data_IF_285047729727
#
_entry.id   IF_285047729727
#
_cell.length_a   1.000
_cell.length_b   1.000
_cell.length_c   1.000
_cell.angle_alpha   90.00
_cell.angle_beta   90.00
_cell.angle_gamma   90.00
#
_symmetry.space_group_name_H-M   'P 1'
#
loop_
_entity.id
_entity.type
_entity.pdbx_description
1 polymer ?
#
# COMPACT_ATOMS: atom_id res chain seq x y z
N UNK A 1 7.39 -4.10 -17.31
CA UNK A 1 6.37 -3.25 -17.46
C UNK A 1 6.36 -2.23 -16.15
N UNK A 2 6.15 -0.99 -16.57
CA UNK A 2 6.01 -0.15 -15.29
C UNK A 2 5.65 -0.18 -13.69
N UNK A 3 4.80 -1.21 -13.61
CA UNK A 3 4.84 -1.90 -12.00
C UNK A 3 5.84 -2.59 -11.75
N UNK A 4 7.09 -3.30 -12.48
CA UNK A 4 8.06 -3.97 -12.53
C UNK A 4 9.34 -3.06 -12.13
N UNK A 5 9.13 -1.65 -13.00
CA UNK A 5 10.19 -0.83 -12.59
C UNK A 5 9.64 0.18 -10.97
N UNK A 6 8.74 0.28 -10.54
CA UNK A 6 8.28 0.38 -9.59
C UNK A 6 8.58 -0.58 -8.25
N UNK A 7 8.60 -1.80 -8.39
CA UNK A 7 9.13 -2.83 -8.18
C UNK A 7 10.90 -2.94 -7.93
N UNK A 8 11.43 -2.42 -8.91
CA UNK A 8 12.78 -2.26 -8.50
C UNK A 8 13.25 -0.69 -7.77
N UNK A 9 12.29 -0.31 -8.12
CA UNK A 9 12.48 1.55 -6.97
C UNK A 9 12.19 0.58 -5.46
N UNK A 10 11.26 0.74 -5.18
CA UNK A 10 10.94 -0.30 -4.09
C UNK A 10 12.30 -1.15 -3.10
N UNK A 11 12.71 -1.94 -4.25
CA UNK A 11 13.83 -2.76 -3.59
C UNK A 11 15.33 -1.87 -3.53
N UNK A 12 15.90 -1.16 -4.12
CA UNK A 12 16.20 -0.09 -4.12
C UNK A 12 16.48 0.68 -3.01
N UNK A 13 15.26 1.18 -2.44
CA UNK A 13 14.53 1.83 -1.44
C UNK A 13 14.42 0.97 -0.11
N UNK A 14 14.26 0.00 -0.02
CA UNK A 14 14.26 -0.90 0.97
C UNK A 14 14.62 -2.63 0.27
N UNK A 15 15.93 -2.73 0.83
CA UNK A 15 16.02 -3.68 0.06
C UNK A 15 15.65 -5.61 0.99
N UNK A 16 15.95 -6.12 0.62
CA UNK A 16 15.32 -7.44 1.89
C UNK A 16 16.77 -7.76 2.22
N UNK A 17 16.66 -8.71 3.32
CA UNK A 17 18.07 -8.90 3.81
C UNK A 17 18.12 -10.50 3.32
N UNK A 18 19.73 -11.11 3.37
CA UNK A 18 19.71 -12.49 2.60
C UNK A 18 19.02 -13.75 3.53
N UNK A 19 18.42 -14.51 2.86
CA UNK A 19 17.72 -15.62 3.34
C UNK A 19 16.00 -15.11 3.76
N UNK A 20 16.03 -13.91 3.22
CA UNK A 20 14.30 -13.52 3.55
C UNK A 20 13.03 -14.03 2.65
N UNK A 21 12.20 -14.71 2.98
CA UNK A 21 11.24 -15.23 2.21
C UNK A 21 10.05 -14.14 1.49
N UNK A 22 10.70 -13.92 0.01
CA UNK A 22 9.97 -12.84 -0.68
C UNK A 22 8.68 -13.22 -1.68
N UNK A 23 7.05 -12.62 -1.42
CA UNK A 23 6.12 -13.16 -2.17
C UNK A 23 5.39 -12.20 -2.88
N UNK A 24 4.50 -12.08 -3.95
CA UNK A 24 3.30 -11.08 -3.89
C UNK A 24 2.25 -11.25 -3.61
N UNK A 25 1.75 -10.47 -2.83
CA UNK A 25 -0.09 -10.47 -2.93
C UNK A 25 -0.64 -10.82 -4.19
N UNK A 26 -1.35 -11.86 -4.31
CA UNK A 26 -1.86 -12.77 -5.44
C UNK A 26 -2.62 -11.61 -5.91
N UNK A 27 -2.63 -11.37 -7.69
CA UNK A 27 -3.61 -10.87 -8.69
C UNK A 27 -2.53 -9.28 -8.86
N UNK A 28 -2.47 -8.73 -7.56
CA UNK A 28 -1.89 -7.15 -7.71
C UNK A 28 -0.51 -6.66 -7.50
N UNK A 29 -0.01 -7.70 -6.32
CA UNK A 29 1.81 -7.58 -6.13
C UNK A 29 2.25 -8.53 -7.07
N UNK A 30 1.89 -8.81 -8.25
CA UNK A 30 2.85 -10.20 -9.04
C UNK A 30 4.00 -9.64 -9.84
N UNK A 31 3.59 -8.33 -10.85
CA UNK A 31 4.44 -7.62 -11.12
C UNK A 31 5.43 -6.61 -10.61
N UNK A 32 5.20 -6.30 -9.43
CA UNK A 32 6.18 -5.49 -8.52
C UNK A 32 6.93 -6.49 -7.68
N UNK A 33 6.53 -7.89 -7.42
CA UNK A 33 7.51 -8.35 -6.81
C UNK A 33 8.53 -8.89 -7.55
N UNK A 34 8.08 -9.41 -9.14
CA UNK A 34 9.23 -9.40 -10.17
C UNK A 34 10.28 -8.80 -10.39
N UNK A 35 9.87 -7.57 -10.41
CA UNK A 35 11.01 -6.66 -10.25
C UNK A 35 11.55 -6.13 -9.11
N UNK A 36 11.14 -6.43 -8.24
CA UNK A 36 11.60 -6.43 -7.09
C UNK A 36 13.13 -7.39 -6.61
N UNK A 37 12.54 -8.41 -7.07
CA UNK A 37 13.43 -9.84 -6.94
C UNK A 37 14.34 -9.69 -8.35
N UNK A 38 13.71 -9.15 -9.62
CA UNK A 38 14.96 -9.11 -10.20
C UNK A 38 16.50 -7.80 -10.07
N UNK A 39 16.00 -6.94 -8.95
CA UNK A 39 16.61 -5.82 -8.76
C UNK A 39 17.28 -6.28 -7.33
N UNK A 40 16.96 -7.15 -6.41
CA UNK A 40 17.69 -8.11 -5.28
C UNK A 40 18.63 -8.77 -5.90
N UNK A 41 18.36 -9.91 -7.33
CA UNK A 41 19.53 -10.31 -7.52
C UNK A 41 20.67 -9.54 -8.28
N UNK A 42 20.00 -8.68 -8.62
CA UNK A 42 21.20 -7.54 -9.59
C UNK A 42 22.41 -6.68 -8.10
N UNK A 43 21.37 -6.56 -7.08
CA UNK A 43 22.37 -6.48 -5.92
C UNK A 43 23.03 -7.36 -5.14
N UNK A 44 22.72 -9.16 -5.72
CA UNK A 44 23.62 -10.20 -5.40
C UNK A 44 22.83 -10.66 -4.13
N UNK A 45 21.90 -10.50 -3.72
CA UNK A 45 21.07 -10.72 -2.50
C UNK A 45 20.19 -11.56 -2.84
N UNK A 46 20.64 -12.61 -2.04
CA UNK A 46 20.12 -13.92 -2.17
C UNK A 46 18.77 -14.46 -1.34
N UNK A 47 17.21 -14.21 -1.72
CA UNK A 47 16.01 -14.35 -1.18
C UNK A 47 15.76 -15.44 -1.46
N UNK A 48 14.43 -16.15 -0.71
CA UNK A 48 13.99 -17.22 -0.88
C UNK A 48 12.38 -16.80 -1.82
N UNK A 49 12.50 -17.40 -2.64
CA UNK A 49 10.87 -17.12 -3.17
C UNK A 49 9.89 -17.91 -3.41
N UNK A 50 8.56 -18.24 -2.48
CA UNK A 50 7.39 -18.93 -2.88
C UNK A 50 6.18 -18.60 -2.73
N UNK A 51 4.74 -19.35 -3.39
CA UNK A 51 3.61 -18.89 -2.59
C UNK A 51 3.16 -18.75 -1.41
N UNK A 52 3.58 -17.87 -0.58
CA UNK A 52 3.23 -17.57 0.70
C UNK A 52 1.86 -17.52 0.81
N UNK A 53 1.45 -16.51 -0.22
CA UNK A 53 -0.17 -15.81 0.24
C UNK A 53 -0.84 -17.25 -1.15
N UNK A 54 -1.91 -17.33 -0.78
CA UNK A 54 -2.49 -18.52 -1.45
C UNK A 54 -3.91 -17.28 -1.58
N UNK A 55 -4.67 -17.23 -2.99
CA UNK A 55 -5.90 -16.73 -3.38
C UNK A 55 -6.71 -18.55 -3.30
N UNK A 56 -7.65 -17.96 -2.95
CA UNK A 56 -9.01 -18.88 -2.35
C UNK A 56 -10.47 -19.04 -3.29
N UNK A 57 -10.15 -17.82 -4.27
CA UNK A 57 -11.39 -17.93 -4.90
C UNK A 57 -10.83 -17.08 -6.13
N UNK A 58 -11.14 -18.26 -6.95
CA UNK A 58 -10.56 -18.09 -8.87
C UNK A 58 -12.15 -17.70 -9.66
N UNK A 59 -12.88 -17.43 -9.41
CA UNK A 59 -14.27 -17.20 -10.21
C UNK A 59 -15.44 -16.85 -10.13
N UNK A 60 -15.57 -16.43 -8.74
CA UNK A 60 -16.97 -15.60 -8.04
C UNK A 60 -16.33 -14.11 -7.65
N UNK A 61 -17.43 -13.03 -7.95
CA UNK A 61 -17.17 -11.86 -6.92
C UNK A 61 -17.60 -12.28 -5.47
N UNK A 62 -16.91 -12.47 -5.15
CA UNK A 62 -17.06 -12.85 -3.50
C UNK A 62 -18.09 -11.95 -3.51
N UNK A 63 -19.57 -12.78 -3.12
CA UNK A 63 -20.29 -12.55 -2.86
C UNK A 63 -21.07 -11.27 -2.24
N UNK A 64 -21.74 -10.21 -2.73
CA UNK A 64 -22.34 -8.93 -2.87
C UNK A 64 -22.78 -9.09 -1.41
N UNK A 65 -21.84 -9.24 -0.32
CA UNK A 65 -22.38 -9.61 0.84
C UNK A 65 -22.85 -7.88 1.54
N UNK A 66 -24.01 -7.39 1.65
CA UNK A 66 -24.72 -6.69 2.38
C UNK A 66 -24.36 -6.56 4.05
N UNK A 67 -23.19 -7.66 3.86
CA UNK A 67 -22.62 -7.94 5.47
C UNK A 67 -21.68 -6.69 5.60
N UNK A 68 -21.88 -5.95 7.17
CA UNK A 68 -21.56 -4.43 7.28
C UNK A 68 -20.13 -4.33 7.60
N UNK A 69 -19.82 -2.84 7.94
CA UNK A 69 -18.54 -2.23 7.73
C UNK A 69 -17.45 -2.94 9.24
N UNK A 70 -17.81 -4.47 9.54
CA UNK A 70 -17.54 -4.49 11.12
C UNK A 70 -16.18 -5.27 10.92
N UNK A 71 -15.31 -4.81 11.84
CA UNK A 71 -13.71 -5.65 12.14
C UNK A 71 -14.09 -7.40 11.66
N UNK A 72 -14.79 -7.61 12.62
CA UNK A 72 -14.82 -9.12 12.49
C UNK A 72 -15.23 -9.64 10.84
N UNK A 73 -15.78 -9.48 10.15
CA UNK A 73 -16.43 -9.47 9.30
C UNK A 73 -15.25 -9.08 7.56
N UNK A 74 -15.04 -8.30 8.22
CA UNK A 74 -14.02 -7.93 7.32
C UNK A 74 -12.82 -9.08 7.38
N UNK A 75 -12.25 -9.31 8.45
CA UNK A 75 -11.12 -10.95 8.71
C UNK A 75 -11.96 -11.94 8.09
N UNK A 76 -13.38 -11.95 8.02
CA UNK A 76 -13.95 -13.85 7.56
C UNK A 76 -14.14 -13.36 5.88
N UNK A 77 -14.10 -12.12 5.95
CA UNK A 77 -14.24 -11.92 4.16
C UNK A 77 -12.57 -12.13 3.50
N UNK A 78 -11.85 -11.75 4.59
CA UNK A 78 -10.09 -11.95 3.92
C UNK A 78 -9.99 -13.25 4.19
N UNK A 79 -10.57 -14.00 5.19
CA UNK A 79 -10.18 -15.47 5.53
C UNK A 79 -10.63 -16.46 4.32
N UNK A 80 -11.76 -16.32 3.65
CA UNK A 80 -12.32 -16.45 2.57
C UNK A 80 -11.34 -16.08 1.35
N UNK A 81 -10.94 -15.12 0.85
CA UNK A 81 -9.97 -14.66 -0.08
C UNK A 81 -8.57 -15.23 -0.29
N UNK A 82 -7.84 -15.37 1.01
CA UNK A 82 -6.57 -15.56 1.20
C UNK A 82 -6.35 -16.52 2.05
N UNK A 83 -5.14 -17.33 1.95
CA UNK A 83 -4.58 -18.16 3.01
C UNK A 83 -3.15 -18.22 3.19
N UNK A 84 -2.54 -18.53 4.26
CA UNK A 84 -0.92 -18.54 3.84
C UNK A 84 -0.81 -20.07 4.07
N UNK A 85 0.33 -19.83 2.92
CA UNK A 85 0.67 -21.40 2.42
C UNK A 85 1.50 -21.92 3.68
N UNK A 86 1.31 -22.88 4.47
CA UNK A 86 2.14 -23.26 5.43
C UNK A 86 3.09 -24.70 5.02
N UNK A 87 3.53 -24.60 3.50
CA UNK A 87 4.50 -25.46 3.13
C UNK A 87 5.60 -24.35 3.23
N UNK A 88 4.91 -23.31 1.90
CA UNK A 88 5.87 -22.53 1.70
C UNK A 88 6.93 -21.53 2.54
N UNK A 89 5.63 -21.10 3.61
CA UNK A 89 5.99 -20.49 5.19
C UNK A 89 7.52 -21.33 6.07
N UNK A 90 6.87 -22.46 5.87
CA UNK A 90 8.05 -23.23 6.85
C UNK A 90 8.94 -23.07 7.38
N UNK A 91 9.96 -22.46 5.99
CA UNK A 91 11.61 -22.02 5.96
C UNK A 91 11.88 -20.98 6.23
N UNK A 92 10.65 -19.75 6.43
CA UNK A 92 11.29 -18.70 6.92
C UNK A 92 10.65 -17.87 7.85
N UNK A 93 11.31 -17.28 8.72
CA UNK A 93 10.65 -16.57 10.24
C UNK A 93 10.20 -15.31 9.79
N UNK A 94 11.15 -14.60 8.32
CA UNK A 94 10.77 -13.27 8.27
C UNK A 94 9.91 -13.49 6.74
N UNK A 95 9.15 -12.77 6.09
CA UNK A 95 8.08 -12.54 5.09
C UNK A 95 8.19 -11.16 4.48
N UNK A 96 8.42 -11.00 3.54
CA UNK A 96 8.16 -9.65 2.98
C UNK A 96 7.28 -9.81 2.29
N UNK A 97 5.85 -9.24 1.97
CA UNK A 97 5.11 -9.51 0.71
C UNK A 97 4.99 -7.82 0.22
N UNK A 98 5.01 -8.53 -1.20
CA UNK A 98 4.93 -7.05 -2.27
C UNK A 98 3.65 -6.64 -2.82
N UNK A 99 3.12 -5.71 -2.49
CA UNK A 99 1.81 -5.45 -3.13
C UNK A 99 1.95 -3.78 -3.94
N UNK A 100 0.87 -4.14 -4.78
CA UNK A 100 1.02 -2.52 -5.30
C UNK A 100 0.72 -1.46 -5.01
N UNK A 101 -0.88 -1.16 -3.96
CA UNK A 101 -0.99 -0.23 -2.98
C UNK A 101 -1.56 -0.28 -1.93
N UNK A 102 -1.49 0.39 -0.42
CA UNK A 102 -1.99 -0.10 0.34
C UNK A 102 -2.94 1.50 0.96
N UNK A 103 -4.66 0.73 0.77
CA UNK A 103 -5.60 2.24 1.01
C UNK A 103 -5.93 2.04 2.40
N UNK A 104 -6.87 0.66 2.77
CA UNK A 104 -7.20 0.55 4.20
C UNK A 104 -6.62 -0.06 5.39
N UNK A 105 -5.66 -0.85 4.83
CA UNK A 105 -4.68 -1.64 5.71
C UNK A 105 -5.20 -3.09 5.93
N UNK A 106 -6.88 -3.12 5.63
CA UNK A 106 -7.03 -4.35 6.55
C UNK A 106 -6.57 -5.59 5.89
N UNK A 107 -6.18 -5.76 4.84
CA UNK A 107 -5.48 -7.33 4.01
C UNK A 107 -4.14 -7.04 5.08
N UNK A 108 -3.43 -6.17 5.12
CA UNK A 108 -2.13 -5.70 5.66
C UNK A 108 -2.56 -6.05 7.63
N UNK A 109 -3.37 -5.49 8.38
CA UNK A 109 -3.44 -6.11 9.81
C UNK A 109 -3.80 -7.57 9.68
N UNK A 110 -4.51 -8.20 8.57
CA UNK A 110 -5.48 -9.86 8.61
C UNK A 110 -4.26 -10.31 8.70
N UNK A 111 -3.10 -10.22 7.11
CA UNK A 111 -2.13 -10.66 7.18
C UNK A 111 -1.13 -10.89 8.30
N UNK A 112 -0.53 -10.02 9.28
CA UNK A 112 -0.32 -9.53 10.23
C UNK A 112 -0.56 -10.19 11.20
N UNK A 113 -1.84 -10.47 11.78
CA UNK A 113 -2.55 -11.10 13.21
C UNK A 113 -2.22 -12.75 12.54
N UNK A 114 -2.90 -12.88 10.98
CA UNK A 114 -2.34 -14.05 10.50
C UNK A 114 -1.32 -15.08 10.74
N UNK A 115 0.03 -14.29 10.03
CA UNK A 115 0.92 -14.83 10.27
C UNK A 115 1.62 -15.22 11.32
N UNK A 116 1.67 -14.10 12.44
CA UNK A 116 2.39 -14.45 14.15
C UNK A 116 0.94 -15.74 14.68
N UNK A 117 -0.31 -15.80 14.37
CA UNK A 117 -0.73 -16.92 14.98
C UNK A 117 -0.27 -18.05 14.44
N UNK A 118 0.78 -18.38 13.27
CA UNK A 118 0.93 -19.35 12.39
C UNK A 118 2.72 -19.72 12.72
N UNK A 119 2.85 -18.87 13.91
CA UNK A 119 4.55 -19.26 14.49
C UNK A 119 5.25 -18.04 13.73
N UNK A 120 4.98 -17.31 12.76
CA UNK A 120 6.02 -16.53 11.81
C UNK A 120 6.49 -15.22 12.98
N UNK A 121 7.85 -15.00 12.90
CA UNK A 121 8.29 -13.86 13.54
C UNK A 121 7.96 -12.44 12.49
N UNK A 122 8.15 -12.81 11.57
CA UNK A 122 8.66 -11.05 11.06
C UNK A 122 8.21 -10.46 9.72
N UNK A 123 7.02 -9.34 9.69
CA UNK A 123 6.43 -9.46 8.53
C UNK A 123 6.41 -8.31 7.90
N UNK A 124 7.11 -8.28 6.92
CA UNK A 124 7.09 -7.08 6.37
C UNK A 124 6.57 -6.90 4.64
N UNK A 125 4.90 -5.71 4.82
CA UNK A 125 4.62 -5.21 3.92
C UNK A 125 4.88 -4.18 3.20
N UNK A 126 5.16 -4.62 1.75
CA UNK A 126 5.87 -3.62 1.03
C UNK A 126 5.06 -3.12 0.29
N UNK A 127 4.91 -1.74 -0.19
CA UNK A 127 4.20 -0.92 -0.96
C UNK A 127 4.75 -0.45 -2.36
N UNK A 128 4.77 -1.12 -3.57
CA UNK A 128 4.98 -0.54 -4.99
C UNK A 128 4.62 0.94 -4.84
N UNK A 129 3.53 1.43 -4.24
CA UNK A 129 3.16 2.90 -4.56
C UNK A 129 3.28 3.42 -3.88
N UNK A 130 3.16 5.05 -3.11
CA UNK A 130 3.46 5.95 -2.30
C UNK A 130 2.17 5.80 -1.19
N UNK A 131 2.26 6.36 -0.25
CA UNK A 131 1.35 6.26 1.17
C UNK A 131 0.11 6.98 0.32
N UNK A 132 -0.98 6.66 0.19
CA UNK A 132 -2.58 7.15 -0.11
C UNK A 132 -2.72 8.41 0.83
N UNK A 133 -2.82 9.64 0.68
CA UNK A 133 -3.18 10.31 1.82
C UNK A 133 -4.51 10.96 1.62
N UNK A 134 -4.92 11.39 0.47
CA UNK A 134 -6.09 11.68 0.00
C UNK A 134 -6.87 11.15 -0.81
N UNK A 135 -8.34 11.58 -0.64
CA UNK A 135 -9.48 10.86 -1.10
C UNK A 135 -9.04 10.93 -3.19
N UNK A 136 -9.40 10.34 -3.53
CA UNK A 136 -9.46 10.49 -4.98
C UNK A 136 -10.71 11.25 -5.30
N UNK A 137 -10.58 12.36 -6.08
CA UNK A 137 -12.21 13.32 -6.87
C UNK A 137 -12.14 12.54 -8.06
N UNK A 138 -11.19 11.82 -8.79
CA UNK A 138 -11.66 11.29 -9.94
C UNK A 138 -12.41 10.38 -10.44
N UNK A 139 -13.39 9.98 -10.00
CA UNK A 139 -14.22 8.87 -10.37
C UNK A 139 -13.66 7.74 -8.84
N UNK A 140 -12.85 7.34 -8.54
CA UNK A 140 -11.75 6.03 -7.62
C UNK A 140 -12.17 5.95 -6.22
N UNK A 141 -12.94 5.13 -6.28
CA UNK A 141 -13.84 5.16 -4.53
C UNK A 141 -12.75 4.67 -3.61
N UNK A 142 -12.19 5.71 -3.21
CA UNK A 142 -11.00 6.24 -1.81
C UNK A 142 -11.39 7.22 -1.26
N UNK A 143 -11.93 6.84 0.09
CA UNK A 143 -12.32 8.09 1.04
C UNK A 143 -11.51 8.30 1.98
N UNK A 144 -11.36 9.36 2.41
CA UNK A 144 -10.20 9.78 3.77
C UNK A 144 -10.70 9.11 4.63
N UNK A 145 -12.11 8.74 5.39
CA UNK A 145 -12.23 8.00 6.73
C UNK A 145 -11.23 6.32 6.57
N UNK A 146 -11.24 6.13 5.16
CA UNK A 146 -10.42 4.77 4.92
C UNK A 146 -8.81 4.38 4.46
N UNK A 147 -8.50 5.62 4.37
CA UNK A 147 -6.84 6.01 4.56
C UNK A 147 -6.15 5.35 5.70
N UNK A 148 -5.34 4.49 5.57
CA UNK A 148 -4.37 3.77 6.26
C UNK A 148 -3.73 5.22 6.90
N UNK A 149 -2.81 5.82 5.70
CA UNK A 149 -1.96 6.83 6.17
C UNK A 149 -2.57 8.20 6.78
N UNK A 150 -3.95 8.17 6.69
CA UNK A 150 -4.59 9.06 8.17
C UNK A 150 -5.09 8.64 9.45
N UNK A 151 -5.31 7.13 9.55
CA UNK A 151 -5.21 6.38 10.49
C UNK A 151 -3.90 6.85 11.79
N UNK A 152 -2.76 6.84 10.40
CA UNK A 152 -1.55 6.96 11.35
C UNK A 152 -0.97 8.40 12.22
N UNK A 153 -1.14 9.50 11.26
CA UNK A 153 -1.85 11.17 11.65
C UNK A 153 -2.41 11.50 12.68
N UNK A 154 -3.35 10.97 12.70
CA UNK A 154 -4.10 11.21 13.94
C UNK A 154 -3.47 10.79 15.55
N UNK A 155 -2.51 9.59 15.17
CA UNK A 155 -1.77 9.19 16.83
C UNK A 155 -0.39 9.37 17.00
N UNK A 156 0.08 10.91 16.08
CA UNK A 156 0.93 11.66 16.41
C UNK A 156 0.57 13.15 16.10
N UNK A 157 0.29 13.89 17.24
CA UNK A 157 -0.36 14.77 17.62
C UNK A 157 0.10 16.14 16.61
N UNK A 158 0.64 15.92 15.74
CA UNK A 158 1.36 17.10 14.54
C UNK A 158 1.60 16.21 13.26
N UNK A 159 1.10 15.75 12.34
CA UNK A 159 1.87 16.00 11.28
C UNK A 159 0.90 17.11 10.07
N UNK A 160 0.55 18.22 9.94
CA UNK A 160 0.10 19.05 9.00
C UNK A 160 0.73 19.15 7.54
N UNK A 161 1.78 18.11 7.28
CA UNK A 161 3.36 18.10 6.48
C UNK A 161 2.70 16.60 5.32
N UNK A 162 2.43 16.32 4.83
CA UNK A 162 2.44 15.12 3.56
C UNK A 162 3.38 14.93 3.40
N UNK A 163 4.60 15.32 3.41
CA UNK A 163 5.76 14.69 3.29
C UNK A 163 6.57 14.32 4.43
N UNK A 164 6.14 14.79 5.38
CA UNK A 164 6.73 13.96 6.80
C UNK A 164 5.90 13.18 6.71
N UNK A 165 4.85 13.19 6.68
CA UNK A 165 3.69 11.59 7.13
C UNK A 165 4.42 10.64 5.79
N UNK A 166 4.46 11.05 5.01
CA UNK A 166 5.09 9.92 4.05
C UNK A 166 6.84 9.07 4.52
N UNK A 167 7.43 10.83 4.75
CA UNK A 167 9.31 10.09 5.71
C UNK A 167 8.74 8.87 6.37
N UNK A 168 7.94 9.52 7.27
CA UNK A 168 7.55 8.43 8.69
C UNK A 168 7.10 7.18 8.05
N UNK A 169 6.20 6.73 7.17
CA UNK A 169 5.46 6.00 6.42
C UNK A 169 6.98 4.74 5.65
N UNK A 170 7.45 5.68 5.13
CA UNK A 170 8.74 5.09 4.17
C UNK A 170 9.68 4.05 4.63
N UNK A 171 9.59 5.09 6.57
CA UNK A 171 11.16 4.35 7.17
C UNK A 171 10.43 3.62 8.03
N UNK A 172 9.33 3.24 7.56
CA UNK A 172 8.87 1.77 8.54
C UNK A 172 8.47 2.01 9.91
N UNK A 173 6.95 1.89 10.12
CA UNK A 173 6.34 1.91 10.86
C UNK A 173 6.27 0.91 11.94
N UNK A 174 6.71 1.08 12.92
CA UNK A 174 6.16 -0.26 14.14
C UNK A 174 5.13 -0.10 14.70
N UNK A 175 3.91 -1.55 14.44
CA UNK A 175 3.28 -2.23 15.05
C UNK A 175 2.13 -1.54 15.58
N UNK A 176 2.07 -0.32 16.34
CA UNK A 176 1.12 0.43 17.24
C UNK A 176 -0.51 0.63 16.62
N UNK A 177 -0.71 0.35 15.31
CA UNK A 177 -2.21 0.81 14.66
C UNK A 177 -2.54 -1.18 14.01
N UNK A 178 -1.95 -1.92 14.25
CA UNK A 178 -2.42 -3.12 13.48
C UNK A 178 -2.80 -4.58 14.71
N UNK A 179 -3.16 -3.75 16.03
CA UNK A 179 -3.71 -4.91 17.10
C UNK A 179 -2.09 -5.38 17.50
N UNK A 180 -2.20 -6.82 17.78
CA UNK A 180 -1.27 -7.57 18.39
C UNK A 180 0.01 -8.05 17.57
N UNK A 181 -0.15 -7.36 16.37
CA UNK A 181 0.70 -7.87 15.15
C UNK A 181 1.98 -7.58 15.22
N UNK A 182 2.98 -7.50 16.84
CA UNK A 182 4.39 -7.13 17.20
C UNK A 182 5.47 -6.77 16.17
N UNK A 183 4.99 -7.38 14.85
CA UNK A 183 6.88 -7.54 14.32
C UNK A 183 5.95 -7.31 12.54
N UNK A 184 4.94 -6.52 12.25
CA UNK A 184 4.53 -6.02 11.26
C UNK A 184 5.20 -4.22 10.87
N UNK A 185 5.89 -4.52 9.91
CA UNK A 185 6.89 -3.60 9.00
C UNK A 185 5.95 -2.97 8.12
N UNK A 186 5.85 -2.02 7.81
CA UNK A 186 4.94 -1.29 6.36
C UNK A 186 6.14 -0.50 5.49
N UNK A 187 6.39 -0.68 4.56
CA UNK A 187 6.80 0.27 3.71
C UNK A 187 6.52 0.37 2.32
N UNK A 188 6.93 1.79 1.55
CA UNK A 188 6.34 2.75 0.52
C UNK A 188 7.31 2.92 -0.24
N UNK A 189 7.25 2.91 -1.75
CA UNK A 189 8.23 3.62 -2.21
C UNK A 189 7.59 5.00 -2.28
N UNK A 190 8.96 6.11 -2.35
CA UNK A 190 8.99 7.22 -1.98
C UNK A 190 8.30 8.13 -3.58
N UNK A 191 7.14 9.05 -3.08
CA UNK A 191 6.83 10.11 -4.23
C UNK A 191 7.50 10.55 -5.68
N UNK A 192 8.77 10.80 -5.34
CA UNK A 192 9.62 11.10 -6.09
C UNK A 192 10.20 10.24 -7.37
N UNK A 193 10.15 8.81 -6.78
CA UNK A 193 10.53 7.66 -7.47
C UNK A 193 9.12 7.42 -8.33
N UNK A 194 8.01 7.65 -8.28
CA UNK A 194 7.13 7.71 -8.62
C UNK A 194 7.10 8.84 -10.12
N UNK A 195 7.03 9.97 -9.38
CA UNK A 195 7.47 10.68 -10.57
C UNK A 195 8.07 10.82 -11.50
N UNK A 196 9.89 9.84 -11.29
CA UNK A 196 10.92 9.85 -12.10
C UNK A 196 10.17 8.38 -12.71
N UNK A 197 9.71 7.53 -12.55
CA UNK A 197 9.24 6.90 -13.41
C UNK A 197 8.19 7.05 -14.02
N UNK A 198 7.40 7.47 -13.47
CA UNK A 198 5.93 7.95 -14.73
C UNK A 198 6.36 8.53 -15.66
N UNK A 199 7.18 10.01 -15.65
CA UNK A 199 8.12 10.87 -16.41
C UNK A 199 8.65 10.01 -17.55
N UNK A 200 8.97 8.69 -17.49
CA UNK A 200 10.13 8.23 -18.47
C UNK A 200 9.10 7.15 -19.65
N UNK A 201 7.63 6.94 -19.07
CA UNK A 201 6.95 5.93 -19.61
C UNK A 201 5.65 6.72 -20.19
N UNK A 202 5.08 7.82 -19.51
CA UNK A 202 3.88 8.76 -19.68
C UNK A 202 4.23 10.33 -20.39
N UNK A 203 3.66 10.80 -21.55
CA UNK A 203 3.87 11.68 -22.01
C UNK A 203 2.58 12.63 -21.53
N UNK A 204 2.75 13.92 -20.83
CA UNK A 204 1.18 14.92 -20.70
C UNK A 204 1.30 14.23 -18.42
N UNK A 205 0.73 15.30 -18.31
CA UNK A 205 0.27 15.66 -16.86
C UNK A 205 -0.39 14.45 -16.49
N UNK A 206 0.11 13.48 -15.27
CA UNK A 206 -0.79 12.73 -14.64
C UNK A 206 -1.16 12.96 -13.28
N UNK A 207 -2.90 13.08 -13.10
CA UNK A 207 -3.30 12.88 -11.87
C UNK A 207 -2.40 12.31 -10.58
N UNK A 208 -1.86 13.26 -9.51
CA UNK A 208 -0.95 12.93 -8.49
C UNK A 208 -2.32 12.96 -7.16
N UNK A 209 -3.38 13.75 -7.13
CA UNK A 209 -3.98 13.97 -6.01
C UNK A 209 -3.92 13.16 -4.75
N UNK A 210 -4.40 11.90 -5.06
CA UNK A 210 -4.17 10.94 -4.10
C UNK A 210 -3.09 10.73 -3.08
N UNK A 211 -1.69 11.10 -3.69
CA UNK A 211 -0.84 10.58 -2.93
C UNK A 211 0.17 12.30 -2.70
N UNK A 212 -0.30 13.12 -3.68
CA UNK A 212 0.52 14.49 -3.96
C UNK A 212 -0.13 15.76 -4.00
N UNK A 213 -1.70 15.50 -3.90
CA UNK A 213 -2.53 16.74 -3.53
C UNK A 213 -2.68 17.59 -5.35
N UNK A 214 -1.82 17.12 -6.20
CA UNK A 214 -2.08 17.46 -7.69
C UNK A 214 -3.10 16.75 -8.27
N UNK A 215 -3.78 17.03 -8.31
CA UNK A 215 -5.45 16.97 -8.78
C UNK A 215 -5.51 17.41 -10.10
N UNK A 216 -5.40 16.83 -11.33
CA UNK A 216 -5.94 17.59 -12.60
C UNK A 216 -7.52 17.29 -13.17
N UNK A 217 -8.37 16.78 -12.45
CA UNK A 217 -9.69 16.16 -12.84
C UNK A 217 -10.93 15.65 -11.79
N UNK A 218 -11.46 16.83 -11.75
CA UNK A 218 -12.80 16.28 -10.59
C UNK A 218 -13.90 15.79 -10.86
N UNK A 219 -14.18 14.56 -10.93
CA UNK A 219 -15.15 14.03 -11.01
C UNK A 219 -16.36 14.76 -10.47
N UNK A 220 -17.76 15.05 -11.20
CA UNK A 220 -19.22 16.05 -10.95
C UNK A 220 -19.57 15.12 -9.42
N UNK A 221 -19.76 14.12 -9.65
CA UNK A 221 -20.07 12.92 -8.80
C UNK A 221 -19.49 12.66 -7.85
N UNK A 222 -18.38 12.95 -7.26
CA UNK A 222 -17.11 12.84 -6.61
C UNK A 222 -16.61 13.95 -5.76
N UNK A 223 -17.55 14.23 -4.54
CA UNK A 223 -17.42 15.44 -3.56
C UNK A 223 -16.62 14.71 -2.40
N UNK A 224 -15.54 13.72 -2.45
CA UNK A 224 -14.47 13.65 -1.56
C UNK A 224 -13.11 15.07 -1.07
N UNK A 225 -13.60 15.14 -0.27
CA UNK A 225 -12.49 16.45 -0.05
C UNK A 225 -11.74 15.98 0.86
N UNK A 226 -10.52 16.27 0.61
CA UNK A 226 -9.18 16.30 1.24
C UNK A 226 -9.56 16.88 3.03
N UNK A 227 -9.44 16.06 4.32
CA UNK A 227 -9.33 16.60 5.01
C UNK A 227 -8.75 17.98 5.62
N UNK A 228 -8.99 18.70 6.43
CA UNK A 228 -9.11 19.88 6.48
C UNK A 228 -7.77 20.54 6.62
N UNK A 229 -6.65 19.80 7.14
CA UNK A 229 -5.23 19.78 7.25
C UNK A 229 -4.95 19.95 6.11
N UNK A 230 -5.11 18.99 5.31
CA UNK A 230 -4.79 19.17 3.45
C UNK A 230 -5.17 20.18 2.96
N UNK A 231 -6.14 20.58 3.69
CA UNK A 231 -6.83 21.72 2.49
C UNK A 231 -5.83 23.13 3.16
N UNK A 232 -5.92 23.11 4.16
CA UNK A 232 -4.76 24.14 4.84
C UNK A 232 -3.18 24.36 4.41
N UNK A 233 -2.73 22.59 3.77
CA UNK A 233 -1.62 22.30 3.37
C UNK A 233 -1.29 23.17 1.87
N UNK A 234 -2.59 22.98 1.20
CA UNK A 234 -2.38 22.93 0.00
C UNK A 234 -2.87 24.52 -0.53
N UNK A 235 -3.46 25.32 0.23
CA UNK A 235 -3.75 26.52 0.33
C UNK A 235 -2.57 27.55 1.05
N UNK A 236 -1.61 26.96 1.85
CA UNK A 236 -0.10 27.64 2.42
C UNK A 236 0.85 27.44 1.22
N UNK A 237 0.73 26.37 -0.02
CA UNK A 237 2.17 25.49 -0.97
C UNK A 237 1.21 26.42 -2.46
N UNK A 238 -0.05 26.85 -2.43
CA UNK A 238 -0.38 27.36 -3.58
C UNK A 238 -0.91 26.17 -4.28
N UNK A 239 -0.91 24.84 -4.13
CA UNK A 239 -1.84 23.66 -4.75
C UNK A 239 -3.02 24.21 -5.19
N UNK A 240 -3.50 24.30 -6.29
CA UNK A 240 -5.12 24.58 -6.83
C UNK A 240 -5.64 23.65 -7.14
N UNK A 241 -6.17 23.25 -6.62
CA UNK A 241 -7.62 22.40 -7.24
C UNK A 241 -8.17 22.70 -8.18
N UNK A 242 -8.72 21.49 -9.84
CA UNK A 242 -8.91 22.30 -10.84
C UNK A 242 -10.53 22.23 -10.29
N UNK A 243 -11.11 23.33 -11.84
CA UNK A 243 -12.50 23.55 -11.46
C UNK A 243 -13.23 22.01 -11.32
N UNK A 244 -14.33 22.03 -10.93
CA UNK A 244 -15.43 21.13 -11.20
C UNK A 244 -15.88 21.45 -12.94
N UNK A 245 -15.59 20.23 -13.74
CA UNK A 245 -16.18 20.55 -15.16
C UNK A 245 -17.52 20.33 -14.86
N UNK A 246 -18.06 21.09 -15.54
CA UNK A 246 -19.97 21.41 -15.78
C UNK A 246 -19.79 19.94 -17.06
N UNK A 247 -20.64 19.43 -17.03
CA UNK A 247 -21.20 18.44 -17.66
C UNK A 247 -21.41 18.68 -19.43
#
# INVERSE_FOLDING_TARGET
>A
SIRKEFGRALCREHPPQRGDLVAPIPRSGISAAEGYLAQAGKEGISVQTAAAIIRLNNGQPAERSFLGNGKAEIARRLQRKFAINPVATSKSNRLILIDDSIVRGDVCSWLGTTWQRKGGKELSIRSAWPPIIAPCRAGIDIHAKDLLALRFSTAKKVLRDPLELEKQLSNGLPHKYFGTATNLELCYVRREMIHTILSTVLQGEICTGCFDLHYNYIHPGNRHDPPPFLVEYMARNNIEMPAEEEN
#
